data_IF_511477947676
#
_entry.id   IF_511477947676
#
_cell.length_a   1.000
_cell.length_b   1.000
_cell.length_c   1.000
_cell.angle_alpha   90.00
_cell.angle_beta   90.00
_cell.angle_gamma   90.00
#
_symmetry.space_group_name_H-M   'P 1'
#
loop_
_entity.id
_entity.type
_entity.pdbx_description
1 polymer ?
#
# COMPACT_ATOMS: atom_id res chain seq x y z
N UNK A 1 -15.15 -17.52 -10.78
CA UNK A 1 -13.95 -17.80 -10.88
C UNK A 1 -13.34 -18.25 -9.17
N UNK A 2 -12.47 -18.80 -8.77
CA UNK A 2 -12.33 -18.42 -7.38
C UNK A 2 -10.83 -17.80 -7.11
N UNK A 3 -11.04 -16.90 -6.26
CA UNK A 3 -9.91 -16.05 -6.19
C UNK A 3 -8.92 -16.77 -5.56
N UNK A 4 -7.55 -17.22 -5.30
CA UNK A 4 -6.81 -17.67 -5.06
C UNK A 4 -6.07 -16.89 -3.47
N UNK A 5 -5.56 -17.91 -2.75
CA UNK A 5 -4.55 -17.16 -1.38
C UNK A 5 -3.30 -16.38 -1.83
N UNK A 6 -3.59 -15.40 -1.08
CA UNK A 6 -2.57 -14.12 -1.00
C UNK A 6 -2.07 -13.72 0.28
N UNK A 7 -0.26 -13.98 -0.02
CA UNK A 7 0.17 -13.35 1.18
C UNK A 7 0.68 -11.51 0.59
N UNK A 8 0.11 -11.04 1.64
CA UNK A 8 0.65 -9.10 2.04
C UNK A 8 1.86 -8.99 2.36
N UNK A 9 2.34 -8.38 2.36
CA UNK A 9 3.64 -7.93 2.68
C UNK A 9 4.04 -6.61 3.16
N UNK A 10 4.47 -6.96 4.42
CA UNK A 10 4.80 -5.35 5.11
C UNK A 10 5.85 -5.14 5.89
N UNK A 11 7.11 -4.23 4.63
CA UNK A 11 8.58 -4.22 5.53
C UNK A 11 8.10 -3.17 6.71
N UNK A 12 8.07 -3.54 7.94
CA UNK A 12 8.08 -1.93 9.01
C UNK A 12 9.35 -1.75 9.18
N UNK A 13 9.32 -0.46 10.57
CA UNK A 13 10.55 0.63 10.68
C UNK A 13 9.67 1.47 11.55
N UNK A 14 9.63 1.64 12.68
CA UNK A 14 9.16 2.47 13.99
C UNK A 14 7.97 2.97 13.26
N UNK A 15 7.16 2.10 12.99
CA UNK A 15 6.20 2.42 12.60
C UNK A 15 4.49 1.95 13.66
N UNK A 16 4.32 2.12 14.78
CA UNK A 16 3.50 1.26 16.05
C UNK A 16 2.54 2.47 15.81
N UNK A 17 2.56 3.59 15.36
CA UNK A 17 1.54 4.81 15.13
C UNK A 17 0.55 4.41 13.92
N UNK A 18 1.36 3.88 13.14
CA UNK A 18 0.41 3.13 11.90
C UNK A 18 -0.52 2.18 11.91
N UNK A 19 -0.45 1.22 13.04
CA UNK A 19 -0.77 0.00 12.83
C UNK A 19 -2.64 0.16 13.05
N UNK A 20 -3.09 1.56 13.46
CA UNK A 20 -4.51 1.98 13.24
C UNK A 20 -4.77 1.99 11.88
N UNK A 21 -3.96 2.28 10.73
CA UNK A 21 -4.38 2.53 9.37
C UNK A 21 -4.22 1.29 8.79
N UNK A 22 -2.91 0.36 8.95
CA UNK A 22 -3.05 -0.86 8.11
C UNK A 22 -4.11 -2.31 8.67
N UNK A 23 -4.49 -1.58 10.08
CA UNK A 23 -5.42 -2.31 10.53
C UNK A 23 -7.19 -2.28 9.75
N UNK A 24 -7.32 -1.18 9.64
CA UNK A 24 -8.20 -0.53 9.08
C UNK A 24 -7.79 -1.01 7.14
N UNK A 25 -7.03 -0.96 6.66
CA UNK A 25 -6.77 -1.23 5.32
C UNK A 25 -7.22 -2.77 5.06
N UNK A 26 -6.56 -3.75 5.90
CA UNK A 26 -6.95 -5.04 6.03
C UNK A 26 -8.28 -5.34 6.13
N UNK A 27 -9.19 -4.73 7.49
CA UNK A 27 -10.37 -5.12 7.75
C UNK A 27 -11.16 -4.66 6.45
N UNK A 28 -11.19 -4.16 5.33
CA UNK A 28 -11.60 -3.08 4.81
C UNK A 28 -11.75 -3.40 3.46
N UNK A 29 -10.49 -4.46 3.24
CA UNK A 29 -10.38 -5.31 1.66
C UNK A 29 -11.68 -5.83 1.57
N UNK A 30 -11.86 -5.98 0.08
CA UNK A 30 -12.82 -6.51 -0.69
C UNK A 30 -12.44 -8.06 -1.08
N UNK A 31 -11.80 -9.14 -0.41
CA UNK A 31 -11.47 -10.29 -0.28
C UNK A 31 -11.81 -10.67 0.72
N UNK A 32 -11.70 -12.33 0.01
CA UNK A 32 -12.17 -13.32 1.34
C UNK A 32 -11.15 -13.18 2.39
N UNK A 33 -10.98 -13.02 3.72
CA UNK A 33 -10.08 -12.57 4.47
C UNK A 33 -9.38 -14.51 5.26
N UNK A 34 -10.12 -15.47 4.92
CA UNK A 34 -9.64 -16.91 5.02
C UNK A 34 -8.45 -16.88 4.35
N UNK A 35 -8.06 -16.30 2.69
CA UNK A 35 -7.58 -16.41 1.60
C UNK A 35 -6.21 -15.75 1.92
N UNK A 36 -6.22 -15.14 3.16
CA UNK A 36 -5.20 -13.91 3.19
C UNK A 36 -3.62 -14.37 4.43
N UNK A 37 -2.95 -13.91 4.11
CA UNK A 37 -1.84 -14.27 5.22
C UNK A 37 -1.13 -12.67 4.91
N UNK A 38 -0.81 -11.91 6.13
CA UNK A 38 -0.40 -10.69 6.58
C UNK A 38 1.38 -11.38 6.97
N UNK A 39 2.32 -10.76 6.29
CA UNK A 39 3.78 -11.27 6.57
C UNK A 39 4.15 -9.63 6.77
N UNK A 40 4.88 -9.45 7.82
CA UNK A 40 5.49 -8.19 8.40
C UNK A 40 6.64 -8.57 8.88
N UNK A 41 7.82 -8.04 8.51
CA UNK A 41 9.55 -7.69 9.03
C UNK A 41 9.62 -6.65 9.70
N UNK A 42 9.30 -6.27 11.12
CA UNK A 42 10.25 -5.24 11.52
C UNK A 42 11.50 -5.09 12.10
N UNK A 43 11.91 -3.82 11.72
CA UNK A 43 13.21 -3.68 12.23
C UNK A 43 13.21 -2.36 13.44
N UNK A 44 12.60 -1.91 13.75
CA UNK A 44 11.97 -0.46 14.16
C UNK A 44 13.43 -0.87 15.88
N UNK A 45 13.37 0.23 16.10
CA UNK A 45 13.74 1.04 17.26
C UNK A 45 13.21 -0.27 18.58
N UNK A 46 11.56 0.29 18.75
CA UNK A 46 11.12 -0.71 19.35
C UNK A 46 9.80 -1.81 18.87
N UNK A 47 9.96 -2.80 18.70
CA UNK A 47 9.02 -4.06 18.45
C UNK A 47 7.71 -3.15 17.93
N UNK A 48 7.22 -3.67 16.68
CA UNK A 48 5.98 -2.57 16.39
C UNK A 48 4.98 -3.47 16.98
N UNK A 49 4.66 -4.44 17.54
CA UNK A 49 4.07 -5.23 18.31
C UNK A 49 4.60 -5.67 19.66
N UNK A 50 3.68 -5.48 20.97
CA UNK A 50 4.24 -6.01 22.37
C UNK A 50 3.30 -7.18 22.14
N UNK A 51 4.00 -8.75 22.43
CA UNK A 51 2.55 -9.91 23.01
C UNK A 51 1.47 -9.73 22.74
N UNK A 52 0.93 -8.94 24.02
CA UNK A 52 -0.52 -8.25 23.79
C UNK A 52 -0.95 -7.65 22.82
N UNK A 53 -0.84 -6.38 22.52
CA UNK A 53 -1.08 -5.62 20.72
C UNK A 53 -0.66 -6.99 20.14
N UNK A 54 -0.60 -7.95 19.71
CA UNK A 54 -0.09 -8.78 18.57
C UNK A 54 -0.90 -9.43 18.45
N UNK A 55 -1.61 -10.36 20.67
CA UNK A 55 -2.45 -11.06 20.99
C UNK A 55 -3.92 -10.19 20.14
N UNK A 56 -4.11 -9.06 20.36
CA UNK A 56 -5.49 -8.10 19.84
C UNK A 56 -5.11 -7.98 19.04
N UNK A 57 -4.97 -7.55 18.04
CA UNK A 57 -4.45 -7.90 16.24
C UNK A 57 -4.75 -8.53 15.69
N UNK A 58 -4.46 -9.95 16.11
CA UNK A 58 -4.50 -11.10 15.66
C UNK A 58 -6.27 -11.64 15.66
N UNK A 59 -7.01 -11.24 16.96
CA UNK A 59 -8.12 -11.71 17.08
C UNK A 59 -9.09 -10.76 15.96
N UNK A 60 -8.77 -9.30 16.63
CA UNK A 60 -9.35 -8.33 15.71
C UNK A 60 -9.20 -8.69 13.94
N UNK A 61 -8.18 -9.29 13.36
CA UNK A 61 -7.95 -9.59 11.70
C UNK A 61 -8.68 -10.82 11.59
N UNK A 62 -9.09 -11.50 12.70
CA UNK A 62 -9.93 -13.11 12.00
C UNK A 62 -10.46 -12.85 11.08
N UNK A 63 -9.94 -13.76 9.77
CA UNK A 63 -9.55 -15.06 9.78
C UNK A 63 -8.15 -14.70 9.08
N UNK A 64 -7.38 -13.56 8.62
CA UNK A 64 -6.26 -13.04 8.37
C UNK A 64 -5.19 -14.05 9.24
N UNK A 65 -4.80 -14.60 8.38
CA UNK A 65 -2.94 -15.52 9.32
C UNK A 65 -1.86 -14.06 9.76
N UNK A 66 -1.55 -13.80 10.83
CA UNK A 66 -0.32 -12.75 10.51
C UNK A 66 1.03 -13.78 11.05
N UNK A 67 2.03 -13.68 10.16
CA UNK A 67 3.02 -13.97 10.56
C UNK A 67 3.87 -12.48 10.63
N UNK A 68 4.50 -12.29 12.37
CA UNK A 68 5.12 -11.41 12.43
C UNK A 68 6.87 -11.67 12.84
N UNK A 69 7.60 -11.17 12.20
CA UNK A 69 8.90 -11.38 12.90
C UNK A 69 9.34 -9.97 13.34
N UNK A 70 10.00 -9.33 14.60
CA UNK A 70 10.83 -8.60 14.77
C UNK A 70 12.29 -9.08 14.78
N UNK A 71 13.25 -8.06 14.07
CA UNK A 71 14.95 -8.15 14.43
C UNK A 71 15.33 -6.94 14.71
N UNK A 72 16.51 -6.80 15.55
CA UNK A 72 16.74 -6.05 16.20
C UNK A 72 17.83 -4.65 15.56
N UNK A 73 18.16 -5.08 14.75
CA UNK A 73 18.69 -4.65 13.48
C UNK A 73 18.26 -3.91 11.72
N UNK A 74 18.29 -2.96 12.01
CA UNK A 74 17.97 -2.29 11.19
C UNK A 74 18.77 -2.68 9.28
N UNK A 75 17.67 -3.01 8.21
CA UNK A 75 18.05 -3.08 6.95
C UNK A 75 17.92 -2.48 5.95
N UNK A 76 18.40 -2.20 5.24
CA UNK A 76 17.16 -2.28 3.69
C UNK A 76 16.62 -2.67 3.52
N UNK A 77 15.24 -1.80 2.90
CA UNK A 77 13.85 -2.21 2.60
C UNK A 77 13.46 -3.25 1.34
N UNK A 78 14.56 -3.23 0.46
CA UNK A 78 14.60 -4.54 -0.32
C UNK A 78 15.34 -5.80 0.17
N UNK A 79 16.21 -5.82 1.55
CA UNK A 79 16.34 -6.90 1.97
C UNK A 79 15.06 -7.33 2.63
N UNK A 80 14.36 -6.42 3.47
CA UNK A 80 13.00 -7.02 4.10
C UNK A 80 11.71 -7.69 3.26
N UNK A 81 11.89 -6.55 1.87
CA UNK A 81 10.97 -7.25 0.72
C UNK A 81 11.35 -8.94 0.41
N UNK A 82 12.68 -8.96 0.24
CA UNK A 82 13.36 -10.53 0.01
C UNK A 82 12.67 -11.45 0.86
N UNK A 83 13.35 -11.10 2.14
CA UNK A 83 13.07 -11.97 3.25
C UNK A 83 11.25 -11.95 3.54
N UNK A 84 10.67 -11.41 3.25
CA UNK A 84 8.87 -11.16 3.38
C UNK A 84 8.36 -12.11 2.28
N UNK A 85 9.33 -12.02 1.01
CA UNK A 85 8.72 -13.17 -0.16
C UNK A 85 9.49 -14.61 0.27
N UNK A 86 10.53 -15.03 0.86
CA UNK A 86 10.87 -16.51 1.66
C UNK A 86 9.93 -16.59 2.89
N UNK A 87 9.46 -15.40 3.66
CA UNK A 87 8.49 -16.27 4.81
C UNK A 87 6.98 -16.66 4.47
N UNK A 88 6.66 -15.75 2.99
CA UNK A 88 5.01 -16.22 2.82
C UNK A 88 5.12 -17.59 2.61
N UNK A 89 3.67 -17.70 2.40
CA UNK A 89 3.39 -19.57 2.28
C UNK A 89 2.72 -19.64 0.65
N UNK A 90 1.70 -18.31 0.26
CA UNK A 90 0.96 -18.32 -0.87
C UNK A 90 1.85 -18.23 -2.36
N UNK A 91 1.44 -18.46 -3.29
CA UNK A 91 2.16 -18.37 -4.61
C UNK A 91 1.98 -17.24 -4.98
N UNK A 92 0.88 -16.20 -4.56
CA UNK A 92 1.10 -14.73 -4.88
C UNK A 92 1.10 -13.80 -3.43
N UNK A 93 2.29 -13.14 -4.39
CA UNK A 93 2.39 -12.14 -2.89
C UNK A 93 1.96 -10.55 -3.54
N UNK A 94 1.95 -9.71 -2.31
CA UNK A 94 1.13 -7.95 -2.35
C UNK A 94 1.92 -7.71 -1.43
N UNK A 95 2.55 -6.34 -2.17
CA UNK A 95 3.19 -5.44 -1.40
C UNK A 95 1.93 -4.86 -0.67
N UNK A 96 1.84 -4.24 0.57
CA UNK A 96 1.47 -3.24 1.34
C UNK A 96 2.22 -2.66 2.16
N UNK A 97 2.47 -1.43 2.38
CA UNK A 97 2.86 -0.63 3.13
C UNK A 97 2.29 -0.35 4.58
N UNK A 98 3.25 -0.12 5.40
CA UNK A 98 2.16 0.03 6.76
C UNK A 98 1.62 1.89 6.53
N UNK A 99 2.60 2.52 6.02
CA UNK A 99 1.81 3.73 6.41
C UNK A 99 1.15 4.45 5.39
N UNK A 100 0.53 3.98 4.37
CA UNK A 100 -0.31 4.21 3.16
C UNK A 100 -1.68 3.61 3.43
N UNK A 101 -2.63 4.74 2.81
CA UNK A 101 -3.95 4.31 2.34
C UNK A 101 -4.34 2.80 1.07
N UNK A 102 -4.61 2.09 1.59
CA UNK A 102 -4.92 0.88 0.46
C UNK A 102 -6.42 0.72 0.10
N UNK A 103 -7.08 0.68 -1.00
CA UNK A 103 -8.48 0.40 -1.13
C UNK A 103 -9.00 -0.58 -1.14
N UNK A 104 -10.49 -0.68 -0.76
CA UNK A 104 -10.55 -2.01 -0.72
C UNK A 104 -10.48 -3.11 -1.60
N UNK A 105 -10.35 -2.29 -3.01
CA UNK A 105 -10.65 -3.38 -4.29
C UNK A 105 -8.74 -3.77 -4.43
N UNK A 106 -8.12 -3.22 -3.68
CA UNK A 106 -6.60 -3.05 -4.33
C UNK A 106 -6.37 -4.52 -4.20
N UNK A 107 -6.29 -5.68 -3.75
CA UNK A 107 -5.91 -6.93 -3.98
C UNK A 107 -6.68 -7.62 -4.62
N UNK A 108 -8.18 -7.46 -4.97
CA UNK A 108 -8.68 -8.01 -6.13
C UNK A 108 -8.37 -7.34 -7.55
N UNK A 109 -8.55 -6.11 -7.66
CA UNK A 109 -7.96 -5.46 -9.32
C UNK A 109 -7.09 -6.06 -9.11
N UNK A 110 -5.79 -6.33 -8.70
CA UNK A 110 -4.31 -6.52 -8.76
C UNK A 110 -4.11 -8.63 -9.43
N UNK A 111 -5.08 -9.01 -9.00
CA UNK A 111 -5.13 -9.99 -9.13
C UNK A 111 -5.64 -10.31 -10.33
N UNK A 112 -6.84 -9.26 -10.92
CA UNK A 112 -7.55 -9.31 -12.11
C UNK A 112 -6.88 -9.19 -13.17
N UNK A 113 -5.86 -8.22 -12.97
CA UNK A 113 -5.13 -7.28 -13.84
C UNK A 113 -4.07 -8.60 -14.27
N UNK A 114 -3.36 -9.73 -13.01
CA UNK A 114 -2.70 -10.28 -13.45
C UNK A 114 -3.01 -11.23 -14.31
N UNK A 115 -4.43 -11.59 -14.12
CA UNK A 115 -4.80 -13.07 -14.60
C UNK A 115 -5.15 -12.64 -16.04
N UNK A 116 -5.79 -11.49 -15.96
CA UNK A 116 -6.10 -10.98 -17.48
C UNK A 116 -4.97 -10.44 -18.41
N UNK A 117 -3.83 -10.52 -18.19
CA UNK A 117 -3.13 -9.90 -18.89
C UNK A 117 -2.15 -11.19 -19.39
N UNK A 118 -2.14 -12.67 -18.00
CA UNK A 118 -1.24 -13.72 -17.94
C UNK A 118 0.16 -13.67 -17.98
N UNK A 119 0.42 -12.43 -17.07
CA UNK A 119 1.62 -12.27 -16.34
C UNK A 119 2.48 -12.09 -15.13
N UNK A 120 3.51 -12.44 -14.77
CA UNK A 120 3.91 -12.89 -13.10
C UNK A 120 3.96 -11.52 -12.55
N UNK A 121 3.87 -10.35 -12.50
CA UNK A 121 3.42 -9.22 -12.11
C UNK A 121 3.11 -7.72 -12.09
N UNK A 122 2.24 -7.16 -11.55
CA UNK A 122 1.74 -6.29 -11.80
C UNK A 122 1.98 -5.37 -10.67
N UNK A 123 1.40 -3.89 -11.10
CA UNK A 123 1.63 -2.39 -9.89
C UNK A 123 1.35 -1.55 -10.50
N UNK A 124 1.35 -0.02 -10.00
CA UNK A 124 0.70 1.51 -10.60
C UNK A 124 2.20 1.89 -11.22
N UNK A 125 1.73 2.50 -11.98
CA UNK A 125 2.82 3.75 -12.79
C UNK A 125 2.56 4.85 -12.39
N UNK A 126 1.31 5.23 -12.16
CA UNK A 126 1.01 6.09 -11.59
C UNK A 126 0.93 6.26 -9.84
N UNK A 127 1.04 7.53 -9.01
CA UNK A 127 0.71 7.36 -7.27
C UNK A 127 -0.14 8.97 -7.29
N UNK A 128 -0.72 8.21 -5.87
CA UNK A 128 -1.30 9.55 -5.41
C UNK A 128 -0.51 9.68 -4.32
N UNK A 129 -0.94 11.38 -3.51
CA UNK A 129 -0.46 11.53 -2.44
C UNK A 129 -1.08 12.04 -1.75
N UNK A 130 -1.23 11.96 -0.39
CA UNK A 130 -2.08 12.77 0.09
C UNK A 130 -1.12 13.79 1.43
N UNK A 131 -1.35 14.98 1.79
CA UNK A 131 -0.74 15.91 2.15
C UNK A 131 -1.15 16.80 3.63
N UNK A 132 -1.35 15.73 5.19
CA UNK A 132 -1.75 16.63 6.07
C UNK A 132 -1.35 18.46 6.38
N UNK A 133 -0.06 18.44 5.85
CA UNK A 133 0.47 19.76 6.08
C UNK A 133 -0.63 21.18 4.84
N UNK A 134 -1.27 20.05 4.10
CA UNK A 134 -2.40 20.72 2.93
C UNK A 134 -3.54 20.53 3.05
N UNK A 135 -4.25 20.29 4.40
CA UNK A 135 -5.62 20.08 4.64
C UNK A 135 -5.95 19.09 3.62
N UNK A 136 -4.95 17.90 3.92
CA UNK A 136 -5.25 16.50 3.22
C UNK A 136 -5.52 16.81 1.52
N UNK A 137 -5.07 17.26 1.19
CA UNK A 137 -5.06 17.40 -0.39
C UNK A 137 -4.36 16.59 -1.06
N UNK A 138 -4.97 16.12 -2.01
CA UNK A 138 -4.32 14.90 -2.85
C UNK A 138 -3.86 15.58 -4.62
N UNK A 139 -2.35 14.93 -4.51
CA UNK A 139 -1.83 15.15 -5.80
C UNK A 139 -1.71 13.72 -6.68
N UNK A 140 -1.42 13.84 -7.98
CA UNK A 140 -1.24 12.86 -8.36
C UNK A 140 -0.02 13.11 -9.97
N UNK A 141 0.65 12.12 -9.73
CA UNK A 141 1.92 12.17 -10.57
C UNK A 141 1.68 10.60 -11.43
N UNK A 142 1.96 10.65 -12.49
CA UNK A 142 2.36 9.95 -13.43
C UNK A 142 3.95 9.44 -13.52
N UNK A 143 4.33 8.41 -13.33
CA UNK A 143 6.09 7.98 -13.74
C UNK A 143 6.07 7.89 -14.87
N UNK A 144 6.81 8.86 -15.77
CA UNK A 144 7.21 8.79 -17.10
C UNK A 144 8.14 8.17 -17.71
N UNK A 145 8.93 7.16 -17.02
CA UNK A 145 9.98 6.30 -17.31
C UNK A 145 9.40 5.08 -17.91
N UNK A 146 9.67 4.53 -19.34
CA UNK A 146 8.89 3.44 -19.25
C UNK A 146 9.72 2.64 -17.86
N UNK A 147 8.71 1.55 -17.52
CA UNK A 147 8.95 0.33 -17.14
C UNK A 147 9.06 1.06 -15.42
N UNK A 148 8.44 1.92 -14.73
CA UNK A 148 8.35 2.60 -13.33
C UNK A 148 7.08 2.02 -12.54
N UNK A 149 7.14 0.78 -11.95
CA UNK A 149 6.21 0.49 -11.14
C UNK A 149 6.43 0.68 -9.79
N UNK A 150 5.48 1.34 -8.80
CA UNK A 150 5.89 1.48 -7.66
C UNK A 150 5.92 0.52 -6.66
N UNK A 151 6.61 0.45 -6.26
CA UNK A 151 7.23 -0.69 -5.27
C UNK A 151 5.96 -1.08 -3.99
N UNK A 152 4.96 0.17 -3.57
CA UNK A 152 4.07 -0.47 -2.57
C UNK A 152 3.12 -0.97 -3.44
N UNK A 153 2.91 -1.13 -4.66
CA UNK A 153 1.95 -1.67 -5.36
C UNK A 153 2.19 -2.93 -5.52
N UNK A 154 3.43 -3.21 -6.07
CA UNK A 154 3.56 -4.30 -6.69
C UNK A 154 2.57 -5.60 -6.18
N UNK A 155 2.22 -6.40 -7.18
CA UNK A 155 1.59 -7.77 -6.95
C UNK A 155 2.45 -8.97 -7.63
N UNK A 156 2.78 -9.73 -7.22
CA UNK A 156 3.38 -10.89 -8.12
C UNK A 156 3.25 -12.25 -7.74
N UNK A 157 3.96 -13.23 -8.98
CA UNK A 157 3.72 -14.51 -8.35
C UNK A 157 4.91 -15.03 -7.74
N UNK A 158 5.53 -16.07 -6.58
CA UNK A 158 6.68 -16.50 -6.87
C UNK A 158 7.10 -16.99 -7.54
N UNK A 159 6.44 -17.71 -8.75
CA UNK A 159 7.07 -17.93 -9.93
C UNK A 159 8.11 -16.80 -10.69
N UNK A 160 7.49 -15.80 -10.76
CA UNK A 160 8.02 -14.76 -11.48
C UNK A 160 9.26 -13.97 -10.86
N UNK A 161 8.99 -14.11 -9.17
CA UNK A 161 9.70 -13.47 -8.01
C UNK A 161 11.35 -14.71 -8.52
N UNK A 162 10.88 -15.95 -8.45
CA UNK A 162 12.24 -16.76 -8.67
C UNK A 162 12.89 -16.77 -9.66
N UNK A 163 12.22 -16.05 -10.99
CA UNK A 163 13.48 -15.93 -12.17
C UNK A 163 13.81 -14.50 -12.51
N UNK A 164 13.63 -13.39 -11.44
CA UNK A 164 14.40 -12.30 -11.51
C UNK A 164 15.70 -12.20 -10.17
N UNK A 165 16.21 -11.58 -9.86
CA UNK A 165 17.58 -11.09 -9.15
C UNK A 165 16.67 -10.79 -7.90
N UNK A 166 15.46 -10.49 -7.80
CA UNK A 166 14.76 -10.10 -6.47
C UNK A 166 14.90 -8.54 -6.21
N UNK A 167 14.72 -8.22 -5.18
CA UNK A 167 14.53 -6.48 -4.77
C UNK A 167 16.31 -6.22 -4.13
N UNK A 168 16.74 -5.04 -4.59
CA UNK A 168 17.85 -4.96 -4.33
C UNK A 168 18.08 -4.47 -3.08
N UNK A 169 19.59 -4.38 -2.41
CA UNK A 169 19.85 -4.17 -1.16
C UNK A 169 19.88 -2.49 -1.03
N UNK A 170 19.12 -1.74 -1.47
CA UNK A 170 18.58 -0.80 -0.93
C UNK A 170 17.27 -0.10 -0.54
N UNK A 171 17.59 1.37 0.13
CA UNK A 171 15.86 1.59 0.83
C UNK A 171 15.42 2.56 -0.17
N UNK A 172 16.02 2.54 -1.83
CA UNK A 172 15.01 3.65 -2.56
C UNK A 172 15.40 2.31 -3.70
N UNK A 173 14.17 2.67 -4.67
CA UNK A 173 14.45 2.16 -6.11
C UNK A 173 14.48 0.59 -6.26
N UNK A 174 14.19 -0.30 -4.57
CA UNK A 174 14.73 -1.40 -4.66
C UNK A 174 14.16 -2.37 -5.55
N UNK A 175 12.89 -1.99 -6.19
CA UNK A 175 11.94 -3.09 -7.01
C UNK A 175 12.80 -3.23 -8.18
N UNK A 176 13.46 -2.28 -8.99
CA UNK A 176 13.98 -1.28 -10.34
C UNK A 176 14.30 -3.26 -10.90
N UNK A 177 14.81 -3.51 -10.53
CA UNK A 177 15.82 -5.03 -10.85
C UNK A 177 14.26 -6.17 -10.91
N UNK A 178 13.24 -5.72 -10.33
CA UNK A 178 11.93 -7.08 -10.30
C UNK A 178 11.24 -6.51 -12.14
N UNK A 179 11.36 -5.47 -12.61
CA UNK A 179 10.85 -5.18 -13.77
C UNK A 179 11.84 -5.21 -14.95
N UNK A 180 13.20 -4.80 -14.40
CA UNK A 180 14.48 -4.85 -16.03
C UNK A 180 14.21 -5.94 -16.77
N UNK A 181 14.53 -5.78 -17.87
CA UNK A 181 13.98 -6.60 -19.15
C UNK A 181 12.88 -7.65 -19.15
N UNK A 182 11.94 -7.81 -18.11
CA UNK A 182 10.78 -8.75 -18.53
C UNK A 182 9.45 -7.75 -18.51
N UNK A 183 9.45 -6.45 -19.06
CA UNK A 183 7.79 -5.74 -19.60
C UNK A 183 7.14 -6.58 -19.88
N UNK A 184 7.35 -7.62 -20.45
CA UNK A 184 6.39 -8.75 -21.44
C UNK A 184 5.22 -9.41 -20.67
N UNK A 185 6.24 -9.47 -19.19
CA UNK A 185 5.19 -10.06 -17.92
C UNK A 185 4.73 -9.29 -17.18
N UNK A 186 4.76 -7.72 -17.14
CA UNK A 186 4.29 -7.13 -16.33
C UNK A 186 3.10 -6.46 -16.89
N UNK A 187 2.37 -5.82 -16.32
CA UNK A 187 1.10 -4.55 -16.51
C UNK A 187 1.03 -3.75 -15.31
N UNK A 188 0.31 -3.05 -16.02
CA UNK A 188 -0.39 -1.67 -15.27
C UNK A 188 -1.29 -2.17 -14.13
N UNK A 189 -1.48 -1.79 -13.27
CA UNK A 189 -3.15 -1.08 -12.22
C UNK A 189 -3.17 0.34 -12.41
N UNK A 190 -4.18 0.10 -12.19
CA UNK A 190 -4.90 1.65 -12.12
C UNK A 190 -4.85 2.06 -10.67
N UNK A 191 -3.89 2.93 -10.38
CA UNK A 191 -3.53 3.76 -8.96
C UNK A 191 -4.88 4.04 -8.30
N UNK A 192 -6.01 4.64 -8.83
CA UNK A 192 -7.57 4.72 -8.12
C UNK A 192 -8.34 3.56 -7.42
N UNK A 193 -7.34 2.39 -7.94
CA UNK A 193 -8.22 1.26 -7.69
C UNK A 193 -7.49 0.59 -5.89
N UNK A 194 -5.81 1.05 -5.99
CA UNK A 194 -4.73 0.72 -5.33
C UNK A 194 -4.33 1.30 -3.93
N UNK A 195 -4.27 2.55 -4.47
CA UNK A 195 -3.69 3.13 -3.19
C UNK A 195 -3.31 4.37 -3.26
N UNK A 196 -3.35 5.48 -2.41
CA UNK A 196 -2.78 6.33 -1.63
C UNK A 196 -1.34 6.32 -0.73
N UNK A 197 -0.22 7.06 -1.25
CA UNK A 197 0.93 7.54 -0.18
C UNK A 197 0.39 8.79 0.65
N UNK A 198 0.54 8.27 2.41
CA UNK A 198 0.57 9.13 3.13
C UNK A 198 1.52 9.76 3.47
N UNK A 199 1.62 11.38 3.35
CA UNK A 199 3.06 12.02 3.41
C UNK A 199 3.03 12.45 5.02
N UNK A 200 3.94 11.80 5.57
CA UNK A 200 4.48 12.17 6.84
C UNK A 200 6.56 12.46 7.25
N UNK A 201 6.51 12.93 8.00
CA UNK A 201 7.71 13.43 8.66
C UNK A 201 9.30 12.00 8.38
N UNK A 202 8.36 11.01 8.58
CA UNK A 202 8.97 9.47 8.46
C UNK A 202 9.08 9.14 7.05
N UNK A 203 8.86 9.38 5.92
CA UNK A 203 8.89 8.74 4.72
C UNK A 203 10.67 8.93 4.61
N UNK A 204 11.01 7.68 3.66
CA UNK A 204 12.07 7.78 3.11
C UNK A 204 12.18 8.71 2.31
N UNK A 205 11.49 9.41 1.85
CA UNK A 205 11.66 10.49 0.37
C UNK A 205 11.03 11.42 0.79
N UNK A 206 11.19 13.00 0.65
CA UNK A 206 10.34 14.17 0.39
C UNK A 206 9.72 13.80 -0.26
N UNK A 207 8.34 13.97 -0.36
CA UNK A 207 6.89 13.84 -1.08
C UNK A 207 6.83 15.29 -1.53
N UNK A 208 6.82 16.38 -0.62
CA UNK A 208 6.39 17.68 -0.89
C UNK A 208 6.24 17.95 -2.23
N UNK A 209 7.77 17.63 -3.06
CA UNK A 209 7.51 18.42 -4.52
C UNK A 209 6.65 18.30 -5.58
N UNK A 210 5.90 16.94 -5.24
CA UNK A 210 5.30 15.81 -5.81
C UNK A 210 3.66 17.16 -5.88
N UNK A 211 3.61 18.11 -4.83
CA UNK A 211 2.21 18.96 -4.28
C UNK A 211 1.65 19.87 -5.29
N UNK A 212 3.28 19.96 -6.16
CA UNK A 212 2.46 21.13 -7.56
C UNK A 212 1.28 20.56 -8.31
N UNK A 213 1.28 18.88 -8.19
CA UNK A 213 0.68 18.22 -9.06
C UNK A 213 -0.95 18.02 -8.29
N UNK A 214 -1.56 18.54 -7.84
CA UNK A 214 -2.55 18.48 -6.59
C UNK A 214 -3.92 18.41 -7.63
N UNK A 215 -4.74 17.89 -7.79
CA UNK A 215 -5.88 17.55 -8.06
C UNK A 215 -7.29 18.05 -6.98
N UNK A 216 -8.23 17.70 -7.75
CA UNK A 216 -9.56 17.73 -7.13
C UNK A 216 -10.09 16.97 -6.50
N UNK A 217 -9.39 15.92 -6.34
CA UNK A 217 -9.46 14.22 -5.57
C UNK A 217 -9.57 14.96 -4.01
N UNK A 218 -10.57 14.36 -3.42
CA UNK A 218 -10.47 14.47 -1.44
C UNK A 218 -10.79 12.91 -0.90
N UNK A 219 -10.24 12.84 -0.14
CA UNK A 219 -10.68 11.78 0.93
C UNK A 219 -12.08 12.18 1.64
N UNK A 220 -13.21 11.75 1.05
CA UNK A 220 -14.55 11.85 1.98
C UNK A 220 -14.86 10.56 3.22
N UNK A 221 -14.27 9.58 3.07
CA UNK A 221 -14.05 8.68 4.15
C UNK A 221 -13.56 9.24 5.57
N UNK A 222 -14.83 9.26 6.72
CA UNK A 222 -14.63 10.25 7.60
C UNK A 222 -13.80 9.29 8.79
N UNK A 223 -13.57 8.16 8.21
CA UNK A 223 -13.30 7.08 9.61
C UNK A 223 -11.84 7.24 9.47
N UNK A 224 -11.18 6.70 7.79
CA UNK A 224 -9.88 7.41 7.24
C UNK A 224 -8.93 8.93 7.89
N UNK A 225 -9.93 9.95 7.47
CA UNK A 225 -9.40 11.55 7.96
C UNK A 225 -9.23 10.99 9.20
N UNK A 226 -10.16 10.57 10.20
CA UNK A 226 -10.02 11.02 11.73
C UNK A 226 -8.67 9.66 11.95
N UNK A 227 -8.11 8.47 11.50
CA UNK A 227 -7.00 7.92 11.21
C UNK A 227 -6.10 8.85 11.18
N UNK A 228 -5.82 9.52 9.97
CA UNK A 228 -4.98 10.19 9.57
C UNK A 228 -4.46 11.76 10.62
N UNK A 229 -5.29 12.16 11.20
CA UNK A 229 -5.45 13.47 11.67
C UNK A 229 -4.95 12.65 12.98
N UNK A 230 -4.97 11.54 13.70
CA UNK A 230 -4.20 10.77 14.62
C UNK A 230 -3.41 10.69 14.53
N UNK A 231 -2.96 10.58 13.31
CA UNK A 231 -1.38 9.77 13.02
C UNK A 231 -0.76 10.86 12.91
N UNK A 232 -0.98 12.20 12.23
CA UNK A 232 -0.50 12.89 11.91
C UNK A 232 -0.07 14.55 13.22
N UNK A 233 -1.16 14.35 14.01
CA UNK A 233 -1.57 15.18 15.14
C UNK A 233 -2.43 16.73 14.20
N UNK A 234 -2.95 16.70 12.88
CA UNK A 234 -3.10 17.80 12.28
C UNK A 234 -4.69 17.11 12.32
N UNK A 235 -5.31 18.86 12.10
CA UNK A 235 -7.05 18.37 12.03
C UNK A 235 -7.17 18.78 10.73
N UNK A 236 -8.54 17.94 9.82
CA UNK A 236 -9.05 18.39 8.84
C UNK A 236 -9.96 19.94 8.96
N UNK A 237 -9.54 20.93 8.26
CA UNK A 237 -10.51 21.59 7.94
C UNK A 237 -11.72 21.38 7.13
N UNK A 238 -12.78 21.19 7.60
CA UNK A 238 -13.55 21.34 6.02
C UNK A 238 -13.94 22.73 5.44
N UNK A 239 -13.70 22.85 4.07
CA UNK A 239 -13.63 23.71 2.95
C UNK A 239 -14.70 24.36 2.99
N UNK A 240 -15.21 25.55 3.22
CA UNK A 240 -16.49 26.51 3.15
C UNK A 240 -16.81 25.31 1.59
N UNK A 241 -18.21 25.49 1.01
CA UNK A 241 -18.31 24.71 -0.36
C UNK A 241 -18.13 26.15 -1.07
N UNK A 242 -17.34 26.22 -2.12
CA UNK A 242 -17.13 27.09 -2.58
C UNK A 242 -18.13 26.85 -3.96
N UNK A 243 -18.75 28.42 -3.62
CA UNK A 243 -20.08 28.54 -4.27
C UNK A 243 -19.99 28.59 -5.64
N UNK A 244 -19.00 28.35 -6.52
CA UNK A 244 -19.07 28.47 -7.65
C UNK A 244 -18.32 27.54 -8.70
N UNK A 245 -18.07 25.99 -8.46
CA UNK A 245 -17.93 25.21 -8.89
C UNK A 245 -18.52 24.03 -8.84
N UNK A 246 -19.74 23.85 -9.65
CA UNK A 246 -20.82 22.93 -9.76
C UNK A 246 -20.39 21.83 -11.11
N UNK A 247 -19.51 22.43 -12.18
CA UNK A 247 -18.95 21.53 -12.96
C UNK A 247 -17.90 20.87 -12.96
N UNK A 248 -17.26 19.77 -12.90
CA UNK A 248 -15.97 19.03 -12.78
C UNK A 248 -16.04 18.09 -12.11
N UNK A 249 -16.07 17.45 -10.90
CA UNK A 249 -15.80 16.94 -10.28
C UNK A 249 -16.00 15.32 -11.06
N UNK A 250 -14.23 14.64 -11.21
CA UNK A 250 -14.59 13.25 -11.80
C UNK A 250 -14.83 12.40 -10.84
N UNK A 251 -15.83 11.64 -10.55
CA UNK A 251 -16.55 10.85 -9.89
C UNK A 251 -15.51 9.58 -9.62
N UNK A 252 -14.44 9.94 -8.99
CA UNK A 252 -13.81 8.79 -7.85
C UNK A 252 -14.34 8.52 -6.74
N UNK A 253 -15.88 8.66 -6.59
CA UNK A 253 -16.23 8.83 -5.26
C UNK A 253 -16.76 7.02 -5.33
N UNK A 254 -16.90 6.59 -5.96
CA UNK A 254 -17.31 4.95 -6.13
C UNK A 254 -16.56 3.65 -5.47
N UNK A 255 -15.02 4.33 -5.62
CA UNK A 255 -13.76 3.32 -5.20
C UNK A 255 -13.67 4.07 -3.22
N UNK A 256 -14.24 4.82 -2.98
CA UNK A 256 -14.20 5.01 -1.74
C UNK A 256 -15.36 4.90 -0.84
N UNK A 257 -17.12 5.18 -1.43
CA UNK A 257 -17.68 4.36 -0.50
C UNK A 257 -18.05 3.00 -0.01
N UNK A 258 -17.68 2.74 1.33
CA UNK A 258 -18.00 1.30 1.39
C UNK A 258 -19.54 1.55 1.82
N UNK A 259 -20.11 0.74 1.21
CA UNK A 259 -21.95 0.28 0.89
C UNK A 259 -21.47 -0.87 2.35
N UNK A 260 -22.71 -0.35 2.77
CA UNK A 260 -22.78 -1.19 4.15
C UNK A 260 -23.15 -2.31 3.59
#
# INVERSE_FOLDING_TARGET
>A
MEYPNVSILTPSYNRSKFIPLITYNLLNMNYDKSKLEWCIIDDGIEPLFTDETLKQTRETLKPIKINYKYESVKRDIGVKRNALVKMSKNKICIMMDDDDIYFPSYIKHSIDVLKKNKVGMVGSNHMLFVYPNHNFKISKIECQAKRQIHEATMCFTKKYYNSMPGFQKSSLGEGAKMIDHNEKNSAYTNINLSMICFCHDGNSFNKEQFYKYKTEIRIKNVEILKILEEISGIKYIKDKPDTDDEDNVEDIDKSIEITE
#
